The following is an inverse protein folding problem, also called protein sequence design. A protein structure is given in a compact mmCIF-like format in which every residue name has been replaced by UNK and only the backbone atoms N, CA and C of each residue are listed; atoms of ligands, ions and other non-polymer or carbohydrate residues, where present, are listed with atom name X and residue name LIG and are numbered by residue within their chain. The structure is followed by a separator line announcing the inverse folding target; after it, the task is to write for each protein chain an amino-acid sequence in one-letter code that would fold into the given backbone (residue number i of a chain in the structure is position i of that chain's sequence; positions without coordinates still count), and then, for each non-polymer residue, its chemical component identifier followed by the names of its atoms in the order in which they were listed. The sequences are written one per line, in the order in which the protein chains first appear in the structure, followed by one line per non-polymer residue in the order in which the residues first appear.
data_IF_535982924449
#
_entry.id   IF_535982924449
#
_cell.length_a   1.000
_cell.length_b   1.000
_cell.length_c   1.000
_cell.angle_alpha   90.00
_cell.angle_beta   90.00
_cell.angle_gamma   90.00
#
_symmetry.space_group_name_H-M   'P 1'
#
loop_
_entity.id
_entity.type
_entity.pdbx_description
1 polymer ?
#
# COMPACT_ATOMS: atom_id res chain seq x y z
N UNK A 1 -0.28 -4.87 -6.86
CA UNK A 1 0.41 -3.92 -7.52
C UNK A 1 1.66 -4.34 -8.79
N UNK A 2 1.94 -6.11 -8.66
CA UNK A 2 3.43 -5.59 -9.85
C UNK A 2 3.03 -5.63 -10.71
N UNK A 3 1.91 -6.52 -11.50
CA UNK A 3 1.24 -6.56 -12.62
C UNK A 3 0.80 -5.30 -13.05
N UNK A 4 0.84 -4.22 -12.80
CA UNK A 4 0.90 -2.93 -12.59
C UNK A 4 1.84 -2.51 -12.99
N UNK A 5 2.96 -2.56 -11.96
CA UNK A 5 4.30 -1.87 -12.27
C UNK A 5 4.90 -2.43 -13.13
N UNK A 6 4.57 -3.67 -14.39
CA UNK A 6 4.97 -4.26 -14.84
C UNK A 6 4.30 -3.74 -16.72
N UNK A 7 2.97 -3.60 -16.05
CA UNK A 7 2.55 -3.03 -17.24
C UNK A 7 2.71 -1.33 -17.72
N UNK A 8 3.11 -0.61 -16.73
CA UNK A 8 3.59 0.95 -17.10
C UNK A 8 4.48 0.90 -17.56
N UNK A 9 6.02 -0.01 -17.42
CA UNK A 9 6.94 -0.13 -17.45
C UNK A 9 6.79 -0.91 -19.38
N UNK A 10 5.98 -1.73 -19.01
CA UNK A 10 6.18 -2.17 -20.64
C UNK A 10 5.17 -1.22 -21.81
N UNK A 11 4.19 -0.41 -21.31
CA UNK A 11 3.78 0.59 -22.48
C UNK A 11 4.99 1.44 -22.92
N UNK A 12 5.51 2.37 -21.56
CA UNK A 12 6.86 3.13 -22.91
C UNK A 12 6.54 4.32 -22.51
N UNK A 13 5.41 4.55 -23.14
CA UNK A 13 5.08 6.07 -23.75
C UNK A 13 4.24 6.73 -22.69
N UNK A 14 4.60 6.13 -21.50
CA UNK A 14 4.74 7.03 -20.82
C UNK A 14 3.25 7.78 -19.76
N UNK A 15 2.76 6.89 -18.54
CA UNK A 15 1.82 7.12 -17.55
C UNK A 15 2.21 8.77 -17.25
N UNK A 16 0.83 9.59 -17.63
CA UNK A 16 0.57 11.44 -17.65
C UNK A 16 -0.37 11.48 -16.52
N UNK A 17 -1.32 10.37 -15.84
CA UNK A 17 -2.14 10.92 -14.86
C UNK A 17 -2.14 9.68 -13.99
N UNK A 18 -2.81 9.64 -12.99
CA UNK A 18 -3.16 8.65 -11.92
C UNK A 18 -4.43 9.03 -11.25
N UNK A 19 -5.27 8.31 -11.52
CA UNK A 19 -6.87 8.95 -11.30
C UNK A 19 -7.66 7.30 -10.05
N UNK A 20 -7.92 8.62 -8.94
CA UNK A 20 -7.87 8.38 -7.56
C UNK A 20 -9.72 8.06 -7.88
N UNK A 21 -10.19 7.25 -7.91
CA UNK A 21 -11.75 6.69 -8.32
C UNK A 21 -12.41 6.70 -6.72
N UNK A 22 -13.46 7.51 -6.13
CA UNK A 22 -14.20 7.33 -5.55
C UNK A 22 -15.62 7.66 -5.41
N UNK A 23 -16.44 7.19 -4.68
CA UNK A 23 -18.21 6.82 -4.63
C UNK A 23 -18.50 8.61 -3.91
N UNK A 24 -19.28 9.06 -4.76
CA UNK A 24 -19.63 10.72 -4.42
C UNK A 24 -20.42 10.57 -2.71
N UNK A 25 -21.09 9.67 -2.14
CA UNK A 25 -21.34 9.47 -0.80
C UNK A 25 -20.90 9.37 -0.32
N UNK A 26 -19.13 8.96 -0.23
CA UNK A 26 -18.26 8.87 0.46
C UNK A 26 -18.01 10.26 1.39
N UNK A 27 -18.45 10.58 2.31
CA UNK A 27 -18.32 11.29 3.06
C UNK A 27 -17.20 11.98 3.87
N UNK A 28 -16.56 10.52 3.75
CA UNK A 28 -15.36 10.63 4.87
C UNK A 28 -13.95 10.68 4.65
N UNK A 29 -13.06 11.16 4.88
CA UNK A 29 -11.54 10.86 4.45
C UNK A 29 -11.39 9.53 5.92
N UNK A 30 -11.68 8.51 5.63
CA UNK A 30 -11.35 7.30 5.82
C UNK A 30 -9.81 6.93 6.12
N UNK A 31 -9.79 5.77 6.76
CA UNK A 31 -8.52 5.32 6.71
C UNK A 31 -7.95 4.17 5.67
N UNK A 32 -8.75 3.40 5.18
CA UNK A 32 -8.92 3.14 3.65
C UNK A 32 -8.71 4.18 2.71
N UNK A 33 -8.72 5.32 2.10
CA UNK A 33 -8.25 6.45 1.51
C UNK A 33 -7.07 6.43 2.36
N UNK A 34 -6.90 6.97 3.42
CA UNK A 34 -5.33 7.13 3.84
C UNK A 34 -4.36 6.19 3.42
N UNK A 35 -4.64 4.76 3.37
CA UNK A 35 -3.62 3.55 2.83
C UNK A 35 -3.50 3.84 1.69
N UNK A 36 -4.38 4.10 0.97
CA UNK A 36 -4.56 3.92 -0.57
C UNK A 36 -3.32 5.14 -1.29
N UNK A 37 -3.51 6.35 -0.29
CA UNK A 37 -2.68 7.44 -0.38
C UNK A 37 -1.29 6.96 -0.33
N UNK A 38 -0.86 6.24 1.09
CA UNK A 38 0.12 5.80 1.30
C UNK A 38 0.69 4.45 -0.04
N UNK A 39 -0.21 4.00 -0.46
CA UNK A 39 -0.07 2.48 -1.24
C UNK A 39 0.93 3.17 -2.52
N UNK A 40 0.57 4.71 -3.10
CA UNK A 40 0.50 5.07 -3.92
C UNK A 40 1.57 6.04 -4.04
N UNK A 41 1.97 6.31 -2.59
CA UNK A 41 3.24 7.24 -2.36
C UNK A 41 4.55 6.71 -2.42
N UNK A 42 4.28 5.43 -2.09
CA UNK A 42 5.27 4.09 -2.13
C UNK A 42 5.54 3.68 -3.32
N UNK A 43 4.51 3.88 -3.96
CA UNK A 43 4.74 2.73 -5.48
C UNK A 43 5.36 3.77 -6.35
N UNK A 44 5.51 5.46 -6.31
CA UNK A 44 5.49 6.58 -6.57
C UNK A 44 6.63 7.46 -6.11
N UNK A 45 7.79 6.88 -5.77
CA UNK A 45 8.74 7.60 -5.08
C UNK A 45 9.15 8.74 -6.07
N UNK A 46 8.61 9.71 -6.68
CA UNK A 46 9.03 10.52 -7.61
C UNK A 46 8.63 12.18 -6.81
N UNK A 47 9.61 13.12 -6.76
CA UNK A 47 9.45 14.53 -6.14
C UNK A 47 8.58 14.81 -7.21
N UNK A 48 7.25 15.48 -6.38
CA UNK A 48 5.94 15.92 -7.04
C UNK A 48 5.32 15.18 -8.15
N UNK A 49 5.26 14.07 -7.70
CA UNK A 49 4.41 13.08 -8.80
C UNK A 49 2.71 13.37 -8.25
N UNK A 50 2.76 13.85 -7.52
CA UNK A 50 1.27 13.70 -6.53
C UNK A 50 0.41 15.28 -7.76
N UNK A 51 1.34 15.90 -8.29
CA UNK A 51 0.82 16.77 -9.79
C UNK A 51 0.32 16.14 -10.51
N UNK A 52 0.51 14.76 -10.61
CA UNK A 52 -0.04 13.60 -11.85
C UNK A 52 -1.78 13.32 -10.85
N UNK A 53 -1.72 13.24 -10.18
CA UNK A 53 -3.08 12.37 -9.13
C UNK A 53 -4.12 13.19 -9.22
N UNK A 54 -5.58 13.13 -9.42
CA UNK A 54 -6.70 13.44 -9.98
C UNK A 54 -7.89 12.84 -8.79
N UNK A 55 -8.87 13.03 -8.33
CA UNK A 55 -10.12 12.40 -7.90
C UNK A 55 -11.34 11.95 -8.99
N UNK A 56 -11.62 11.18 -8.66
CA UNK A 56 -13.13 10.98 -9.91
C UNK A 56 -13.93 10.72 -8.33
N UNK A 57 -15.18 11.75 -8.28
CA UNK A 57 -16.03 11.15 -7.77
C UNK A 57 -17.54 10.61 -8.75
N UNK A 58 -17.87 9.38 -8.60
CA UNK A 58 -18.28 8.60 -9.32
C UNK A 58 -19.86 8.71 -8.54
N UNK A 59 -21.26 8.17 -9.08
CA UNK A 59 -22.28 8.32 -8.91
C UNK A 59 -22.75 9.50 -8.50
N UNK A 60 -22.20 10.40 -9.20
CA UNK A 60 -22.90 11.99 -9.41
C UNK A 60 -23.98 12.06 -10.07
N UNK A 61 -25.02 11.50 -9.61
CA UNK A 61 -26.37 11.13 -10.38
C UNK A 61 -27.03 12.46 -10.82
N UNK A 62 -27.38 12.16 -12.53
CA UNK A 62 -27.98 13.28 -13.31
C UNK A 62 -29.50 13.62 -12.90
N UNK A 63 -30.18 13.09 -11.71
CA UNK A 63 -31.09 13.26 -11.29
C UNK A 63 -31.01 14.20 -10.12
N UNK A 64 -29.88 14.78 -9.53
CA UNK A 64 -30.11 15.41 -8.35
C UNK A 64 -30.34 16.82 -8.91
N UNK A 65 -30.86 17.71 -8.00
CA UNK A 65 -30.87 19.23 -8.33
C UNK A 65 -29.97 19.67 -8.50
N UNK A 66 -29.61 20.56 -9.75
CA UNK A 66 -28.12 20.81 -9.86
C UNK A 66 -27.77 21.85 -8.71
N UNK A 67 -28.64 22.97 -7.80
CA UNK A 67 -27.81 23.46 -7.13
C UNK A 67 -27.36 22.60 -5.98
N UNK A 68 -28.07 21.70 -5.74
CA UNK A 68 -27.95 21.20 -4.75
C UNK A 68 -26.61 20.27 -4.51
N UNK A 69 -26.29 19.64 -6.07
CA UNK A 69 -25.21 19.12 -6.16
C UNK A 69 -24.25 19.63 -6.32
N UNK A 70 -24.06 21.48 -6.76
CA UNK A 70 -23.33 22.25 -7.08
C UNK A 70 -22.49 22.82 -5.90
N UNK A 71 -23.65 23.19 -4.88
CA UNK A 71 -23.16 22.70 -3.07
C UNK A 71 -22.31 21.81 -2.51
N UNK A 72 -22.89 20.73 -2.84
CA UNK A 72 -22.10 19.82 -2.19
C UNK A 72 -21.01 19.32 -3.08
N UNK A 73 -20.57 19.47 -4.20
CA UNK A 73 -19.18 19.38 -4.75
C UNK A 73 -18.30 20.19 -4.14
N UNK A 74 -18.83 21.71 -3.98
CA UNK A 74 -18.13 22.64 -3.72
C UNK A 74 -17.47 21.71 -1.93
N UNK A 75 -17.93 21.80 -1.45
CA UNK A 75 -18.25 21.66 -0.11
C UNK A 75 -17.41 20.56 0.14
N UNK A 76 -16.97 19.09 -0.95
CA UNK A 76 -16.59 17.89 -0.95
C UNK A 76 -15.26 18.05 -1.28
N UNK A 77 -14.95 19.34 -2.45
CA UNK A 77 -13.78 19.48 -2.99
C UNK A 77 -13.02 20.10 -1.96
N UNK A 78 -12.99 21.01 -1.07
CA UNK A 78 -12.58 21.78 -0.47
C UNK A 78 -12.15 21.04 0.85
N UNK A 79 -13.32 20.31 1.77
CA UNK A 79 -12.73 19.24 2.51
C UNK A 79 -12.15 17.76 2.08
N UNK A 80 -11.78 17.21 0.91
CA UNK A 80 -10.92 16.56 0.59
C UNK A 80 -9.58 17.49 0.35
N UNK A 81 -9.55 18.47 -0.30
CA UNK A 81 -8.34 18.80 -0.78
C UNK A 81 -7.33 19.64 0.65
N UNK A 82 -8.36 20.01 1.57
CA UNK A 82 -7.93 20.14 2.90
C UNK A 82 -7.30 18.93 3.68
N UNK A 83 -8.44 17.53 3.79
CA UNK A 83 -7.48 16.80 4.30
C UNK A 83 -6.88 15.47 3.64
N UNK A 84 -6.78 15.11 2.79
CA UNK A 84 -5.37 14.95 1.29
C UNK A 84 -3.85 16.03 1.76
N UNK A 85 -4.58 16.90 1.56
CA UNK A 85 -3.17 17.78 2.09
C UNK A 85 -2.36 18.32 3.07
N UNK A 86 -3.23 18.37 4.04
CA UNK A 86 -2.78 17.72 5.66
C UNK A 86 -2.20 16.50 5.99
N UNK A 87 -2.58 15.26 5.66
CA UNK A 87 -2.38 14.04 5.27
C UNK A 87 -0.80 13.56 4.16
N UNK A 88 -0.75 14.05 3.36
CA UNK A 88 0.09 14.18 2.64
C UNK A 88 1.18 14.73 2.76
N UNK A 89 1.48 15.95 3.54
CA UNK A 89 2.28 16.63 3.90
C UNK A 89 2.97 16.06 5.37
N UNK A 90 2.12 15.63 6.20
CA UNK A 90 2.48 14.97 7.13
C UNK A 90 3.48 13.55 6.90
N UNK A 91 3.46 13.40 6.33
CA UNK A 91 4.08 11.77 5.40
C UNK A 91 5.55 12.41 4.40
N UNK A 92 5.26 12.75 3.62
CA UNK A 92 6.39 13.63 2.33
C UNK A 92 6.54 14.27 2.39
N UNK A 93 6.18 15.17 3.17
CA UNK A 93 6.32 16.32 3.12
C UNK A 93 5.92 17.86 2.83
N UNK A 94 5.75 18.97 2.10
CA UNK A 94 5.34 20.42 2.14
C UNK A 94 5.29 20.10 0.22
N UNK A 95 4.48 19.29 0.31
CA UNK A 95 3.51 19.88 -0.69
C UNK A 95 2.72 20.51 -1.11
N UNK A 96 3.19 21.86 -2.33
CA UNK A 96 1.87 23.02 -1.97
C UNK A 96 0.90 22.50 -3.43
N UNK A 97 0.15 21.38 -2.85
CA UNK A 97 -0.88 21.43 -4.75
C UNK A 97 -2.69 21.21 -4.27
N UNK A 98 -3.40 21.34 -5.39
CA UNK A 98 -4.73 21.34 -5.22
C UNK A 98 -4.98 20.08 -6.40
N UNK A 99 -5.30 19.05 -5.35
CA UNK A 99 -6.15 17.83 -6.62
C UNK A 99 -7.12 18.26 -7.32
N UNK A 100 -6.98 18.12 -8.71
CA UNK A 100 -8.40 17.91 -9.46
C UNK A 100 -9.30 17.31 -9.12
N UNK A 101 -10.40 17.40 -8.94
CA UNK A 101 -11.62 16.43 -8.90
C UNK A 101 -12.97 16.83 -9.89
N UNK A 102 -13.05 15.71 -10.02
CA UNK A 102 -13.57 15.51 -11.07
C UNK A 102 -15.05 14.79 -10.81
N UNK A 103 -16.66 15.18 -11.38
CA UNK A 103 -17.49 14.69 -10.89
C UNK A 103 -18.77 14.42 -11.67
N UNK A 104 -18.53 12.63 -12.14
CA UNK A 104 -19.20 11.84 -13.10
C UNK A 104 -20.12 11.10 -12.51
N UNK A 105 -21.17 10.76 -13.23
CA UNK A 105 -21.94 10.18 -13.05
C UNK A 105 -22.06 8.69 -13.70
N UNK A 106 -21.62 8.17 -13.21
CA UNK A 106 -21.03 6.62 -13.68
C UNK A 106 -22.44 5.82 -14.17
N UNK A 107 -23.54 5.82 -14.05
CA UNK A 107 -24.66 5.03 -13.99
C UNK A 107 -25.79 6.34 -14.96
N UNK A 108 -25.88 7.07 -15.97
CA UNK A 108 -26.88 7.68 -16.44
C UNK A 108 -28.32 6.94 -16.73
N UNK A 109 -29.28 7.05 -16.33
CA UNK A 109 -30.62 7.15 -16.62
C UNK A 109 -30.80 7.55 -18.13
N UNK A 110 -31.17 6.11 -19.07
CA UNK A 110 -31.75 6.60 -20.53
C UNK A 110 -32.60 7.94 -20.55
N UNK A 111 -32.54 8.44 -21.60
CA UNK A 111 -33.31 9.76 -21.41
C UNK A 111 -32.79 11.16 -20.76
N UNK A 112 -31.87 10.91 -19.74
CA UNK A 112 -31.81 12.18 -19.15
C UNK A 112 -30.65 12.62 -19.83
N UNK A 113 -30.35 14.26 -19.74
CA UNK A 113 -29.37 14.84 -19.50
C UNK A 113 -28.40 14.72 -18.42
N UNK A 114 -27.09 14.53 -19.09
CA UNK A 114 -25.92 14.17 -18.99
C UNK A 114 -24.85 14.88 -18.76
N UNK A 115 -24.81 15.98 -19.61
CA UNK A 115 -23.97 16.83 -20.16
C UNK A 115 -23.18 17.28 -19.57
N UNK A 116 -22.60 17.54 -18.35
CA UNK A 116 -22.64 17.99 -17.17
C UNK A 116 -21.16 17.01 -16.62
N UNK A 117 -22.15 15.97 -16.44
CA UNK A 117 -20.67 14.45 -16.50
C UNK A 117 -20.04 14.40 -18.00
N UNK A 118 -20.46 14.44 -19.09
CA UNK A 118 -19.33 14.50 -20.22
C UNK A 118 -18.99 15.91 -20.50
N UNK A 119 -19.00 16.98 -19.72
CA UNK A 119 -18.24 17.83 -19.70
C UNK A 119 -16.98 17.92 -19.08
N UNK A 120 -17.27 17.25 -17.57
CA UNK A 120 -16.41 17.35 -16.41
C UNK A 120 -15.03 15.66 -16.94
N UNK A 121 -15.99 14.48 -17.67
CA UNK A 121 -15.28 13.87 -18.27
C UNK A 121 -13.73 14.38 -18.96
N UNK A 122 -14.65 15.80 -20.06
CA UNK A 122 -13.76 16.38 -20.88
C UNK A 122 -12.65 17.16 -20.19
N UNK A 123 -13.07 17.80 -19.09
CA UNK A 123 -12.41 18.52 -18.68
C UNK A 123 -10.88 17.76 -17.71
N UNK A 124 -11.64 16.37 -17.25
CA UNK A 124 -10.21 15.28 -17.06
C UNK A 124 -9.47 15.04 -17.81
N UNK A 125 -9.95 14.96 -19.68
CA UNK A 125 -9.12 14.50 -20.50
C UNK A 125 -8.18 15.57 -20.59
N UNK A 126 -8.40 17.09 -20.43
CA UNK A 126 -8.21 18.27 -21.08
C UNK A 126 -7.21 18.24 -20.45
N UNK A 127 -7.39 18.56 -19.12
CA UNK A 127 -6.30 18.38 -17.80
C UNK A 127 -5.08 17.40 -18.05
N UNK A 128 -5.76 16.11 -18.05
CA UNK A 128 -4.18 14.70 -17.96
C UNK A 128 -3.37 15.16 -19.77
N UNK A 129 -4.06 15.44 -20.56
CA UNK A 129 -3.07 16.14 -22.04
C UNK A 129 -2.48 16.89 -21.47
N UNK A 130 -2.24 17.63 -20.64
CA UNK A 130 -1.08 18.96 -20.33
C UNK A 130 -0.17 18.46 -19.55
N UNK A 131 -0.09 17.73 -18.88
CA UNK A 131 0.84 16.64 -18.19
C UNK A 131 1.53 16.37 -18.79
N UNK A 132 3.21 16.52 -18.19
CA UNK A 132 4.28 15.76 -18.70
C UNK A 132 3.90 14.31 -18.88
N UNK A 133 4.78 13.14 -19.31
CA UNK A 133 4.90 12.00 -18.53
C UNK A 133 5.36 11.70 -17.35
N UNK A 134 5.09 10.88 -16.43
CA UNK A 134 5.68 10.64 -15.16
C UNK A 134 7.05 9.49 -15.70
N UNK A 135 8.00 9.49 -14.87
CA UNK A 135 9.50 9.04 -14.92
C UNK A 135 9.08 7.69 -14.56
N UNK A 136 8.75 6.53 -15.42
CA UNK A 136 7.87 5.20 -15.24
C UNK A 136 9.23 4.28 -14.66
N UNK A 137 10.69 4.76 -15.02
CA UNK A 137 11.61 3.82 -14.53
C UNK A 137 11.83 3.95 -12.72
N UNK A 138 11.52 5.22 -12.59
CA UNK A 138 11.91 5.51 -10.83
C UNK A 138 10.64 4.57 -9.93
N UNK A 139 9.52 4.75 -11.14
CA UNK A 139 8.40 3.55 -10.59
C UNK A 139 8.92 2.21 -9.85
N UNK A 140 8.58 1.89 -8.38
CA UNK A 140 9.20 0.48 -7.75
C UNK A 140 7.75 -0.52 -7.64
N UNK A 141 8.46 -1.39 -7.63
CA UNK A 141 7.53 -2.39 -7.36
C UNK A 141 7.36 -2.76 -5.92
N UNK A 142 6.24 -2.21 -4.92
CA UNK A 142 6.14 -2.71 -3.65
C UNK A 142 5.09 -3.70 -3.09
N UNK A 143 5.32 -3.82 -2.46
CA UNK A 143 4.13 -4.49 -1.38
C UNK A 143 2.78 -3.49 -0.68
N UNK A 144 1.54 -4.30 -1.37
CA UNK A 144 0.26 -3.89 -0.75
C UNK A 144 -0.31 -3.89 0.58
N UNK A 145 0.48 -4.81 1.36
CA UNK A 145 0.63 -5.43 2.46
C UNK A 145 1.59 -4.48 3.53
N UNK A 146 2.37 -4.87 3.07
CA UNK A 146 3.77 -4.27 4.00
C UNK A 146 4.26 -2.77 2.81
N UNK A 147 4.20 -1.96 4.25
CA UNK A 147 4.76 -0.40 3.74
C UNK A 147 6.07 -0.40 3.85
N UNK A 148 7.05 -1.43 4.64
CA UNK A 148 8.49 -1.53 4.35
C UNK A 148 8.81 -2.67 5.28
N UNK A 149 10.10 -3.32 4.79
CA UNK A 149 10.30 -4.55 5.65
C UNK A 149 11.74 -4.19 5.73
N UNK A 150 12.14 -4.32 6.84
CA UNK A 150 13.65 -3.94 7.68
C UNK A 150 14.16 -5.39 8.45
N UNK A 151 15.34 -5.68 7.83
CA UNK A 151 16.29 -6.39 7.95
C UNK A 151 17.19 -6.23 9.53
N UNK A 152 16.73 -6.76 10.47
CA UNK A 152 17.22 -6.84 11.86
C UNK A 152 18.44 -7.86 12.10
N UNK A 153 19.76 -7.33 12.63
CA UNK A 153 20.74 -8.49 12.71
C UNK A 153 21.01 -8.81 14.09
N UNK A 154 21.28 -9.63 14.43
CA UNK A 154 22.21 -10.11 15.82
C UNK A 154 23.03 -11.15 15.79
N UNK A 155 23.78 -11.14 16.66
CA UNK A 155 24.91 -11.98 17.23
C UNK A 155 24.89 -12.54 18.50
N UNK A 156 24.55 -13.69 18.93
CA UNK A 156 24.04 -14.66 19.76
C UNK A 156 25.33 -15.70 20.27
N UNK A 157 25.96 -15.25 21.32
CA UNK A 157 27.08 -16.12 21.77
C UNK A 157 26.53 -17.13 23.02
N UNK A 158 26.69 -18.46 22.35
CA UNK A 158 26.44 -19.36 23.45
C UNK A 158 28.05 -20.45 23.74
N UNK A 159 27.69 -20.16 24.88
CA UNK A 159 29.05 -21.62 25.59
C UNK A 159 28.86 -22.45 25.46
N UNK A 160 29.47 -23.62 24.47
CA UNK A 160 29.35 -24.36 24.24
C UNK A 160 29.83 -25.54 25.19
N UNK A 161 31.09 -25.47 25.79
CA UNK A 161 32.15 -26.20 26.69
C UNK A 161 33.33 -25.27 27.36
N UNK A 162 33.03 -25.70 28.49
CA UNK A 162 34.15 -24.98 29.38
C UNK A 162 34.92 -25.81 29.97
N UNK A 163 36.61 -25.94 29.64
CA UNK A 163 37.33 -27.11 30.84
C UNK A 163 38.07 -25.42 31.19
N UNK A 164 39.10 -26.38 32.00
CA UNK A 164 40.18 -25.16 32.62
C UNK A 164 40.76 -24.61 31.60
N UNK A 165 41.14 -25.32 30.60
CA UNK A 165 42.09 -24.88 29.50
C UNK A 165 41.30 -23.96 28.60
N UNK A 166 40.53 -24.32 27.95
CA UNK A 166 39.76 -24.45 26.49
C UNK A 166 38.42 -23.51 27.16
N UNK A 167 37.92 -22.32 26.05
CA UNK A 167 36.55 -21.94 26.11
C UNK A 167 35.71 -21.85 24.84
N UNK A 168 35.37 -23.21 24.41
CA UNK A 168 34.39 -22.81 23.03
C UNK A 168 33.46 -22.09 22.95
N UNK A 169 33.11 -21.08 22.48
CA UNK A 169 31.91 -20.34 22.46
C UNK A 169 31.30 -20.08 20.75
N UNK A 170 29.93 -20.86 20.25
CA UNK A 170 29.80 -20.67 19.03
C UNK A 170 28.94 -19.09 19.06
N UNK A 171 29.19 -18.43 18.00
CA UNK A 171 28.37 -17.03 17.75
C UNK A 171 27.24 -17.56 16.39
N UNK A 172 26.07 -17.64 16.79
CA UNK A 172 25.29 -17.38 15.81
C UNK A 172 24.94 -16.08 15.37
N UNK A 173 25.11 -15.65 14.18
CA UNK A 173 24.24 -14.82 13.76
C UNK A 173 22.78 -14.74 12.80
N UNK A 174 22.41 -14.33 13.83
CA UNK A 174 20.79 -14.06 13.54
C UNK A 174 19.98 -12.99 13.25
N UNK A 175 19.21 -12.99 12.11
CA UNK A 175 18.43 -12.16 10.94
C UNK A 175 16.71 -12.61 11.62
N UNK A 176 16.31 -11.53 10.96
CA UNK A 176 15.14 -11.71 11.31
C UNK A 176 14.10 -10.31 10.11
N UNK A 177 13.36 -10.73 9.94
CA UNK A 177 12.27 -9.41 9.18
C UNK A 177 11.55 -8.71 10.21
N UNK A 178 11.74 -7.63 10.19
CA UNK A 178 10.59 -6.36 11.03
C UNK A 178 9.81 -6.11 9.53
N UNK A 179 8.13 -6.30 9.94
CA UNK A 179 7.40 -5.84 8.67
C UNK A 179 6.24 -4.29 9.20
N UNK A 180 6.71 -3.53 8.76
CA UNK A 180 5.45 -2.57 9.18
C UNK A 180 4.37 -2.58 7.61
N UNK A 181 3.48 -2.48 8.59
CA UNK A 181 1.92 -3.05 7.62
C UNK A 181 1.29 -1.49 6.87
N UNK A 182 0.45 -1.22 6.25
CA UNK A 182 -0.62 -0.26 5.74
C UNK A 182 -2.02 0.14 6.82
N UNK A 183 -2.10 -1.00 7.21
CA UNK A 183 -3.45 -1.00 8.63
C UNK A 183 -2.88 -1.61 9.67
N UNK A 184 -1.96 -1.26 9.80
CA UNK A 184 -1.46 -1.37 11.51
C UNK A 184 -0.21 -0.85 11.99
N UNK A 185 -0.55 0.19 13.02
CA UNK A 185 0.64 0.82 13.09
C UNK A 185 1.76 0.57 14.24
N UNK A 186 1.59 -1.11 14.48
CA UNK A 186 2.83 -1.41 15.09
C UNK A 186 3.21 -2.89 14.15
N UNK A 187 4.55 -2.44 14.19
CA UNK A 187 5.60 -3.87 13.58
C UNK A 187 4.87 -4.99 14.05
N UNK A 188 5.18 -6.08 12.74
CA UNK A 188 5.08 -7.00 13.00
C UNK A 188 6.62 -7.90 12.67
N UNK A 189 6.92 -9.11 13.75
CA UNK A 189 8.27 -9.76 13.09
C UNK A 189 8.28 -11.13 12.89
N UNK A 190 9.22 -11.46 12.18
CA UNK A 190 9.28 -12.76 11.91
C UNK A 190 9.97 -13.54 13.09
N UNK A 191 10.46 -14.92 13.10
CA UNK A 191 10.83 -15.71 13.97
C UNK A 191 12.48 -15.34 13.54
N UNK A 192 13.46 -15.30 14.74
CA UNK A 192 14.91 -15.15 14.56
C UNK A 192 15.25 -16.63 13.37
N UNK A 193 15.90 -16.33 12.63
CA UNK A 193 16.52 -17.16 11.52
C UNK A 193 18.18 -17.35 11.79
N UNK A 194 19.07 -18.34 12.12
CA UNK A 194 20.22 -18.38 12.04
C UNK A 194 20.42 -18.14 10.28
N UNK A 195 21.54 -17.36 10.01
CA UNK A 195 22.28 -17.16 9.07
C UNK A 195 23.23 -17.53 8.89
N UNK A 196 24.48 -18.10 9.85
CA UNK A 196 25.35 -18.37 9.67
C UNK A 196 25.80 -18.86 11.21
N UNK A 197 27.03 -19.44 11.64
CA UNK A 197 27.41 -19.90 13.06
C UNK A 197 29.02 -19.72 13.16
N UNK A 198 29.95 -19.18 13.59
CA UNK A 198 31.18 -19.65 13.89
C UNK A 198 31.65 -19.75 14.89
N UNK A 199 32.32 -20.91 15.01
CA UNK A 199 33.16 -21.37 16.26
C UNK A 199 34.60 -20.78 16.87
N UNK A 200 34.54 -19.86 18.20
CA UNK A 200 35.58 -19.62 18.51
C UNK A 200 36.44 -20.54 19.87
N UNK A 201 37.31 -21.04 19.84
CA UNK A 201 37.98 -21.52 20.69
C UNK A 201 39.16 -20.34 21.64
N UNK A 202 38.63 -20.08 22.82
CA UNK A 202 39.58 -19.22 23.46
C UNK A 202 40.35 -20.08 24.59
N UNK A 203 41.84 -20.42 24.27
CA UNK A 203 42.60 -20.97 25.32
C UNK A 203 43.08 -20.08 26.37
N UNK A 204 42.88 -20.81 27.80
CA UNK A 204 43.22 -20.23 29.00
C UNK A 204 44.47 -19.98 28.98
N UNK A 205 45.47 -18.85 29.45
CA UNK A 205 46.79 -19.22 29.71
C UNK A 205 46.77 -19.70 31.21
N UNK A 206 47.52 -20.64 31.14
CA UNK A 206 47.55 -21.68 32.45
C UNK A 206 47.94 -20.73 33.11
N UNK A 207 47.44 -21.07 34.36
CA UNK A 207 47.46 -20.20 35.61
C UNK A 207 48.35 -21.30 36.44
N UNK A 208 49.31 -20.53 36.57
CA UNK A 208 49.78 -21.33 38.30
C UNK A 208 49.01 -21.02 39.03
N UNK A 209 48.65 -22.27 39.66
CA UNK A 209 47.81 -22.10 40.88
C UNK A 209 47.77 -21.25 41.98
N UNK A 210 47.00 -20.91 42.44
CA UNK A 210 46.86 -20.64 43.78
C UNK A 210 45.44 -20.00 43.97
N UNK A 211 44.92 -20.79 44.42
CA UNK A 211 43.29 -20.08 45.47
C UNK A 211 41.90 -20.25 45.13
N UNK A 212 41.17 -21.00 45.93
CA UNK A 212 39.41 -21.09 45.90
C UNK A 212 39.07 -20.03 46.22
N UNK A 213 37.36 -19.69 45.87
CA UNK A 213 36.62 -19.06 46.36
C UNK A 213 35.28 -20.16 45.88
N UNK A 214 34.29 -20.29 46.79
CA UNK A 214 33.00 -21.01 46.61
C UNK A 214 32.22 -20.18 46.49
N UNK A 215 30.86 -19.85 45.46
CA UNK A 215 29.96 -18.95 45.14
C UNK A 215 28.87 -20.32 45.11
N UNK A 216 27.90 -20.56 45.86
CA UNK A 216 26.79 -20.82 46.20
C UNK A 216 25.75 -20.86 45.20
N UNK A 217 25.30 -21.54 44.62
CA UNK A 217 24.23 -21.40 43.70
C UNK A 217 22.57 -21.59 44.03
N UNK A 218 22.06 -20.69 43.79
CA UNK A 218 20.26 -20.47 43.59
C UNK A 218 19.75 -20.79 42.55
N UNK A 219 18.95 -22.13 42.73
CA UNK A 219 17.93 -22.57 41.65
C UNK A 219 17.21 -21.28 40.97
N UNK A 220 17.03 -21.43 39.81
CA UNK A 220 16.21 -19.77 39.27
C UNK A 220 14.18 -20.90 39.09
N UNK A 221 13.61 -20.19 39.36
CA UNK A 221 11.88 -21.13 39.41
C UNK A 221 11.80 -21.95 38.15
N UNK A 222 10.95 -23.07 38.51
CA UNK A 222 10.44 -23.49 37.43
C UNK A 222 8.94 -23.35 37.71
N UNK A 223 8.44 -23.28 36.22
CA UNK A 223 6.77 -22.41 35.48
C UNK A 223 6.65 -22.51 34.20
N UNK A 224 5.86 -22.57 33.73
CA UNK A 224 4.83 -24.27 33.62
C UNK A 224 4.58 -24.51 32.11
N UNK A 225 4.35 -25.65 31.50
CA UNK A 225 3.95 -25.96 29.65
C UNK A 225 2.35 -25.65 30.18
N UNK A 226 1.31 -24.49 29.83
CA UNK A 226 0.26 -24.94 29.30
C UNK A 226 0.11 -24.85 27.73
N UNK A 227 -1.00 -26.09 27.66
CA UNK A 227 -1.02 -26.21 25.92
C UNK A 227 -2.75 -25.91 26.54
N UNK A 228 -3.30 -25.20 25.06
CA UNK A 228 -4.66 -25.21 24.66
C UNK A 228 -4.19 -24.86 23.14
N UNK A 229 -4.24 -25.65 22.24
CA UNK A 229 -5.15 -25.18 20.88
C UNK A 229 -6.38 -25.35 20.71
N UNK A 230 -7.16 -24.74 20.04
CA UNK A 230 -8.37 -24.90 19.14
C UNK A 230 -8.88 -23.46 18.75
N UNK A 231 -9.22 -23.09 17.82
CA UNK A 231 -10.06 -22.29 16.94
C UNK A 231 -9.45 -20.82 16.57
N UNK A 232 -8.41 -20.84 15.52
CA UNK A 232 -8.06 -20.10 14.30
C UNK A 232 -7.37 -20.72 13.16
N UNK A 233 -8.37 -21.82 12.70
CA UNK A 233 -7.99 -22.06 11.48
C UNK A 233 -9.43 -21.75 10.27
N UNK A 234 -10.68 -21.41 10.96
CA UNK A 234 -11.74 -21.07 10.28
C UNK A 234 -11.56 -19.74 9.61
N UNK A 235 -10.82 -18.95 10.31
CA UNK A 235 -11.10 -17.65 9.55
C UNK A 235 -10.15 -17.26 8.32
N UNK A 236 -9.45 -18.04 7.89
CA UNK A 236 -8.81 -18.02 6.67
C UNK A 236 -8.94 -18.28 5.94
N UNK A 237 -10.30 -18.94 4.90
CA UNK A 237 -11.39 -18.88 4.09
C UNK A 237 -11.87 -18.03 3.41
N UNK A 238 -11.72 -16.61 4.22
CA UNK A 238 -12.73 -15.70 3.84
C UNK A 238 -12.18 -14.66 2.75
N UNK A 239 -10.23 -14.73 3.06
CA UNK A 239 -9.78 -13.58 2.57
C UNK A 239 -9.43 -13.59 0.85
N UNK A 240 -8.98 -14.54 0.48
CA UNK A 240 -8.94 -15.37 -0.77
C UNK A 240 -9.52 -14.94 -2.08
N UNK A 241 -10.26 -14.34 -2.09
CA UNK A 241 -11.43 -13.56 -3.58
C UNK A 241 -11.57 -12.31 -3.41
N UNK A 242 -11.36 -11.41 -4.21
CA UNK A 242 -12.02 -10.51 -4.45
C UNK A 242 -11.51 -9.13 -5.43
N UNK A 243 -11.08 -9.28 -6.37
CA UNK A 243 -11.03 -8.63 -7.64
C UNK A 243 -12.01 -8.29 -8.49
N UNK A 244 -12.56 -7.07 -8.84
CA UNK A 244 -13.15 -6.93 -9.98
C UNK A 244 -14.09 -5.45 -9.42
N UNK A 245 -14.19 -4.24 -10.14
CA UNK A 245 -14.76 -3.14 -9.89
C UNK A 245 -13.94 -2.30 -11.09
N UNK A 246 -13.33 -2.51 -11.92
CA UNK A 246 -12.94 -2.15 -13.06
C UNK A 246 -13.22 -1.56 -14.27
N UNK A 247 -14.60 -2.18 -14.53
CA UNK A 247 -15.61 -2.34 -15.90
C UNK A 247 -16.36 -1.17 -16.01
N UNK A 248 -16.65 -0.46 -15.34
CA UNK A 248 -17.71 0.35 -16.00
C UNK A 248 -16.89 1.93 -16.36
N UNK A 249 -16.59 2.31 -15.55
CA UNK A 249 -15.78 3.92 -15.30
C UNK A 249 -15.09 3.54 -16.22
N UNK A 250 -13.97 2.79 -16.71
CA UNK A 250 -13.14 2.03 -17.99
C UNK A 250 -13.93 1.78 -19.33
N UNK A 251 -15.01 1.55 -19.10
CA UNK A 251 -16.04 1.16 -20.19
C UNK A 251 -17.01 2.13 -20.66
N UNK A 252 -17.49 3.30 -19.80
CA UNK A 252 -18.00 4.31 -19.99
C UNK A 252 -17.10 5.36 -20.64
N UNK A 253 -15.65 5.44 -20.07
CA UNK A 253 -14.71 6.49 -20.99
C UNK A 253 -14.11 5.70 -22.19
N UNK A 254 -14.31 4.59 -22.37
CA UNK A 254 -13.78 3.94 -23.75
C UNK A 254 -14.84 4.01 -24.62
N UNK A 255 -16.37 3.41 -23.94
CA UNK A 255 -17.35 4.07 -24.31
C UNK A 255 -17.88 5.47 -25.15
N UNK A 256 -17.03 6.41 -24.43
CA UNK A 256 -17.39 7.73 -24.99
C UNK A 256 -16.07 7.87 -26.26
N UNK A 257 -15.27 7.78 -25.93
CA UNK A 257 -13.77 7.89 -27.16
C UNK A 257 -14.06 7.07 -28.31
N UNK A 258 -15.25 5.56 -28.22
CA UNK A 258 -15.68 4.96 -29.46
C UNK A 258 -16.15 6.02 -30.14
N UNK A 259 -17.51 6.56 -29.37
CA UNK A 259 -18.24 7.47 -30.03
C UNK A 259 -17.63 8.63 -30.64
N UNK A 260 -16.61 9.16 -30.17
CA UNK A 260 -15.95 10.57 -30.34
C UNK A 260 -14.57 10.30 -31.36
N UNK A 261 -14.25 9.05 -31.66
CA UNK A 261 -13.10 8.65 -32.49
C UNK A 261 -11.76 9.57 -32.13
N UNK A 262 -12.02 9.55 -30.88
CA UNK A 262 -10.75 10.13 -29.98
C UNK A 262 -9.57 8.64 -29.27
N UNK A 263 -8.23 8.84 -30.36
CA UNK A 263 -7.76 7.21 -30.85
C UNK A 263 -6.34 7.16 -29.34
N UNK A 264 -6.25 8.35 -28.61
CA UNK A 264 -5.26 8.38 -27.54
C UNK A 264 -5.99 7.91 -25.86
N UNK A 265 -6.18 7.08 -25.27
CA UNK A 265 -6.79 6.71 -24.38
C UNK A 265 -5.35 5.73 -23.36
N UNK A 266 -4.61 5.65 -23.84
CA UNK A 266 -3.72 4.19 -23.85
C UNK A 266 -3.17 5.03 -22.37
N UNK A 267 -2.91 6.05 -22.24
CA UNK A 267 -1.91 6.70 -21.16
C UNK A 267 -2.20 7.11 -19.85
N UNK A 268 -3.97 6.64 -19.75
CA UNK A 268 -4.45 7.13 -17.89
C UNK A 268 -4.37 5.32 -17.02
N UNK A 269 -3.80 5.68 -15.89
CA UNK A 269 -4.04 4.85 -15.15
C UNK A 269 -5.20 5.01 -13.77
N UNK A 270 -5.98 4.64 -14.08
CA UNK A 270 -7.19 4.18 -12.65
C UNK A 270 -6.93 2.86 -12.14
N UNK A 271 -7.19 3.77 -10.65
CA UNK A 271 -6.67 2.59 -9.40
C UNK A 271 -8.51 2.78 -8.97
N UNK A 272 -8.57 1.68 -8.67
CA UNK A 272 -10.22 1.49 -8.05
C UNK A 272 -10.10 0.41 -6.42
N UNK A 273 -10.11 0.99 -5.63
CA UNK A 273 -10.10 -0.10 -4.57
C UNK A 273 -11.33 -0.41 -3.59
N UNK A 274 -12.26 -1.20 -4.11
CA UNK A 274 -12.82 -2.10 -2.96
C UNK A 274 -14.55 -2.80 -3.14
N UNK A 275 -14.16 -4.12 -2.75
CA UNK A 275 -15.65 -5.58 -2.75
C UNK A 275 -16.24 -5.84 -3.98
N UNK A 276 -16.33 -7.17 -3.54
CA UNK A 276 -16.85 -8.33 -3.95
C UNK A 276 -18.02 -8.50 -4.49
N UNK A 277 -18.71 -8.90 -5.88
CA UNK A 277 -19.24 -10.24 -6.53
C UNK A 277 -20.08 -10.26 -7.81
N UNK A 278 -19.16 -11.10 -8.52
CA UNK A 278 -19.97 -12.56 -9.36
C UNK A 278 -19.24 -12.50 -10.61
N UNK A 279 -19.26 -13.94 -10.81
CA UNK A 279 -18.87 -14.39 -11.95
C UNK A 279 -18.83 -14.01 -13.26
N UNK A 280 -17.87 -14.64 -14.26
CA UNK A 280 -17.92 -14.09 -16.19
C UNK A 280 -17.12 -15.70 -16.24
N UNK A 281 -18.13 -17.01 -16.49
CA UNK A 281 -17.85 -18.00 -17.36
C UNK A 281 -18.87 -17.40 -18.24
N UNK A 282 -18.58 -16.74 -19.08
CA UNK A 282 -19.06 -16.80 -20.61
C UNK A 282 -19.14 -15.32 -21.42
N UNK A 283 -18.47 -14.95 -22.63
CA UNK A 283 -18.07 -14.41 -23.52
C UNK A 283 -17.43 -14.71 -24.65
N UNK A 284 -18.71 -15.68 -25.07
CA UNK A 284 -18.97 -15.16 -26.72
C UNK A 284 -20.35 -13.79 -26.49
#
# INVERSE_FOLDING_TARGET
MNQMVDYIKKEGEGLKCIVVVLPFHEDKFSEVIQIMIRIIANTFPIVGFWKHVCVVWTKCMCFYPQAVLEESIHIKQSYYNEKMMDYINQKTGSEHITFPMFFVDSNPCTGQDNSRSENEIESLLNWARKLSPIDVNKVEKRDIVYESVILEEEDQEIVISKTEKELTTQINHLVREKRFRYDEDEPSYSNWETVSSTTKVKEFPKQVTHYVTEYVYRDPPKEEKNKENKEFEDTMNGLGAAVFIGGCIVKGIIDYNRRKKVTKLKEVLFLTFLRKRINFNSIL
#
